data_IF_968615738257
#
_entry.id   IF_968615738257
#
_cell.length_a   1.000
_cell.length_b   1.000
_cell.length_c   1.000
_cell.angle_alpha   90.00
_cell.angle_beta   90.00
_cell.angle_gamma   90.00
#
_symmetry.space_group_name_H-M   'P 1'
#
loop_
_entity.id
_entity.type
_entity.pdbx_description
1 polymer ?
#
# COMPACT_ATOMS: atom_id res chain seq x y z
N UNK A 1 -20.53 3.45 -1.50
CA UNK A 1 -19.05 3.37 -1.39
C UNK A 1 -17.88 4.83 -0.81
N UNK A 2 -18.66 5.79 -1.15
CA UNK A 2 -18.41 6.86 -0.81
C UNK A 2 -18.40 7.31 0.49
N UNK A 3 -20.18 7.29 0.95
CA UNK A 3 -20.57 7.49 2.19
C UNK A 3 -20.29 6.44 3.02
N UNK A 4 -19.93 5.07 3.21
CA UNK A 4 -19.31 4.11 3.83
C UNK A 4 -18.17 4.71 4.02
N UNK A 5 -17.12 4.94 2.93
CA UNK A 5 -15.41 4.89 3.43
C UNK A 5 -15.29 6.36 4.50
N UNK A 6 -16.53 7.31 4.26
CA UNK A 6 -16.65 8.65 4.75
C UNK A 6 -16.63 8.02 6.48
N UNK A 7 -18.03 7.11 6.68
CA UNK A 7 -18.42 7.00 7.93
C UNK A 7 -17.19 5.94 8.60
N UNK A 8 -16.74 4.98 7.56
CA UNK A 8 -15.58 4.26 8.32
C UNK A 8 -14.59 5.14 8.65
N UNK A 9 -14.02 5.97 7.91
CA UNK A 9 -13.42 6.97 7.79
C UNK A 9 -13.21 7.39 9.44
N UNK A 10 -14.40 8.27 9.87
CA UNK A 10 -14.81 9.10 11.28
C UNK A 10 -14.65 8.42 12.04
N UNK A 11 -15.20 7.34 12.00
CA UNK A 11 -15.45 6.03 13.06
C UNK A 11 -13.96 5.71 13.48
N UNK A 12 -13.59 5.60 12.83
CA UNK A 12 -11.88 5.18 13.12
C UNK A 12 -11.31 5.83 13.16
N UNK A 13 -11.22 7.46 12.97
CA UNK A 13 -10.79 9.18 13.53
C UNK A 13 -11.03 8.69 15.24
N UNK A 14 -12.19 8.77 14.98
CA UNK A 14 -12.84 9.26 16.51
C UNK A 14 -12.51 8.10 17.79
N UNK A 15 -11.91 6.52 17.39
CA UNK A 15 -11.82 5.93 18.16
C UNK A 15 -9.96 6.05 18.46
N UNK A 16 -9.52 6.44 17.31
CA UNK A 16 -8.19 6.70 17.69
C UNK A 16 -8.14 7.84 18.69
N UNK A 17 -8.88 8.76 18.98
CA UNK A 17 -8.85 9.89 19.27
C UNK A 17 -9.29 9.63 21.33
N UNK A 18 -10.23 8.94 21.02
CA UNK A 18 -11.04 8.23 22.27
C UNK A 18 -10.06 7.25 23.27
N UNK A 19 -9.43 6.40 22.07
CA UNK A 19 -8.21 5.72 22.64
C UNK A 19 -7.04 6.38 23.55
N UNK A 20 -6.47 6.93 22.61
CA UNK A 20 -5.11 8.24 22.90
C UNK A 20 -5.28 8.85 23.78
N UNK A 21 -6.64 9.55 24.54
CA UNK A 21 -7.21 10.21 25.46
C UNK A 21 -7.35 9.49 26.70
N UNK A 22 -7.65 7.87 26.92
CA UNK A 22 -7.78 6.91 28.00
C UNK A 22 -6.69 6.72 27.66
N UNK A 23 -5.29 6.26 27.56
CA UNK A 23 -4.53 5.96 27.55
C UNK A 23 -3.53 7.26 28.22
N UNK A 24 -3.28 8.30 28.30
CA UNK A 24 -3.43 9.39 28.59
C UNK A 24 -3.37 9.46 30.21
N UNK A 25 -5.16 9.36 30.56
CA UNK A 25 -5.81 9.15 31.61
C UNK A 25 -5.12 7.90 32.42
N UNK A 26 -4.85 6.96 32.12
CA UNK A 26 -5.15 5.69 32.40
C UNK A 26 -2.98 5.38 33.21
N UNK A 27 -2.57 6.57 31.97
CA UNK A 27 -1.19 6.44 32.91
C UNK A 27 -1.22 7.19 34.27
N UNK A 28 -2.07 7.47 34.24
CA UNK A 28 -2.04 8.36 35.62
C UNK A 28 -2.59 7.65 37.02
N UNK A 29 -3.49 6.88 36.86
CA UNK A 29 -4.20 5.85 37.90
C UNK A 29 -4.01 4.60 37.99
N UNK A 30 -3.94 3.68 36.92
CA UNK A 30 -3.64 2.43 36.81
C UNK A 30 -2.87 1.39 35.79
N UNK A 31 -2.14 0.97 36.09
CA UNK A 31 -1.26 -0.10 35.71
C UNK A 31 -2.04 -0.80 34.20
N UNK A 32 -0.98 -1.09 32.92
CA UNK A 32 -1.08 -1.01 31.76
C UNK A 32 -2.69 -2.36 31.50
N UNK A 33 -3.52 -1.85 30.80
CA UNK A 33 -4.50 -3.10 30.82
C UNK A 33 -3.44 -4.37 29.22
N UNK A 34 -3.67 -5.17 29.60
CA UNK A 34 -2.43 -6.34 28.99
C UNK A 34 -2.90 -6.59 27.61
N UNK A 35 -4.46 -5.77 27.11
CA UNK A 35 -5.33 -5.61 25.68
C UNK A 35 -4.76 -4.44 25.01
N UNK A 36 -4.32 -3.35 25.86
CA UNK A 36 -4.21 -1.71 24.96
C UNK A 36 -3.63 -2.41 23.27
N UNK A 37 -2.44 -3.40 23.04
CA UNK A 37 -2.41 -3.30 21.82
C UNK A 37 -3.12 -3.69 20.66
N UNK A 38 -3.80 -5.35 21.09
CA UNK A 38 -4.70 -5.61 20.20
C UNK A 38 -6.02 -4.77 19.92
N UNK A 39 -6.54 -3.70 20.74
CA UNK A 39 -7.35 -2.63 20.88
C UNK A 39 -6.77 -1.58 20.17
N UNK A 40 -5.68 -0.87 19.57
CA UNK A 40 -4.97 -0.13 19.07
C UNK A 40 -5.02 -0.58 17.58
N UNK A 41 -4.58 -1.82 17.38
CA UNK A 41 -4.63 -2.87 15.64
C UNK A 41 -5.87 -2.59 15.61
N UNK A 42 -6.90 -3.22 15.72
CA UNK A 42 -8.26 -3.14 15.44
C UNK A 42 -8.45 -1.90 15.04
N UNK A 43 -8.02 -1.03 16.09
CA UNK A 43 -8.93 0.33 15.43
C UNK A 43 -7.70 1.19 14.47
N UNK A 44 -6.49 0.81 14.30
CA UNK A 44 -5.49 1.22 13.33
C UNK A 44 -6.72 0.48 12.15
N UNK A 45 -6.83 -0.75 12.02
CA UNK A 45 -7.09 -1.29 11.17
C UNK A 45 -8.40 -0.99 10.34
N UNK A 46 -9.64 -0.33 11.25
CA UNK A 46 -10.25 0.39 10.37
C UNK A 46 -10.80 1.75 10.34
N UNK A 47 -9.50 2.29 10.61
CA UNK A 47 -8.75 2.92 9.61
C UNK A 47 -8.49 3.00 8.39
N UNK A 48 -8.12 2.09 8.57
CA UNK A 48 -7.08 1.84 7.36
C UNK A 48 -7.85 1.44 5.78
N UNK A 49 -8.96 -0.04 6.46
CA UNK A 49 -10.47 0.16 5.58
C UNK A 49 -10.85 1.56 5.37
N UNK A 50 -11.25 2.34 6.04
CA UNK A 50 -11.70 3.55 5.51
C UNK A 50 -11.16 4.17 4.39
N UNK A 51 -9.73 4.69 4.47
CA UNK A 51 -8.83 5.08 3.89
C UNK A 51 -8.46 4.24 2.50
N UNK A 52 -8.74 2.85 2.60
CA UNK A 52 -8.58 1.94 0.95
C UNK A 52 -10.19 2.10 0.39
N UNK A 53 -11.31 1.92 0.71
CA UNK A 53 -12.72 2.77 0.10
C UNK A 53 -12.89 4.28 -0.26
N UNK A 54 -11.63 5.08 0.06
CA UNK A 54 -11.82 5.94 0.23
C UNK A 54 -10.84 6.36 -1.29
N UNK A 55 -9.66 5.74 -1.32
CA UNK A 55 -8.72 5.71 -2.58
C UNK A 55 -9.43 4.81 -3.37
N UNK A 56 -10.24 3.91 -3.21
CA UNK A 56 -10.86 2.57 -4.25
C UNK A 56 -12.46 3.97 -5.09
N UNK A 57 -12.86 4.80 -4.23
CA UNK A 57 -13.79 5.91 -4.65
C UNK A 57 -13.38 6.67 -5.80
N UNK A 58 -12.16 7.25 -4.92
CA UNK A 58 -11.24 7.99 -5.85
C UNK A 58 -10.80 7.51 -7.22
N UNK A 59 -10.20 6.49 -7.09
CA UNK A 59 -10.40 5.32 -8.24
C UNK A 59 -11.21 5.37 -8.84
N UNK A 60 -12.17 4.94 -8.86
CA UNK A 60 -13.47 4.97 -9.82
C UNK A 60 -13.75 6.34 -10.19
N UNK A 61 -13.65 7.01 -9.08
CA UNK A 61 -13.92 8.79 -9.97
C UNK A 61 -13.55 8.99 -11.26
N UNK A 62 -11.90 8.72 -11.20
CA UNK A 62 -11.04 9.42 -12.03
C UNK A 62 -11.07 8.75 -13.28
N UNK A 63 -11.31 7.15 -13.07
CA UNK A 63 -11.74 6.18 -14.15
C UNK A 63 -12.93 6.37 -15.06
N UNK A 64 -14.44 7.11 -14.20
CA UNK A 64 -15.47 7.21 -15.47
C UNK A 64 -15.76 8.67 -15.45
N UNK A 65 -15.24 9.72 -14.38
CA UNK A 65 -15.76 10.88 -14.89
C UNK A 65 -14.77 12.11 -15.38
N UNK A 66 -13.25 12.18 -14.86
CA UNK A 66 -12.29 12.94 -15.64
C UNK A 66 -11.19 12.70 -14.49
N UNK A 67 -9.89 12.56 -15.83
CA UNK A 67 -8.55 12.61 -15.28
C UNK A 67 -8.28 13.81 -14.26
N UNK A 68 -8.19 13.60 -13.40
CA UNK A 68 -7.66 14.78 -12.26
C UNK A 68 -6.40 15.02 -12.38
N UNK A 69 -6.49 16.77 -11.93
CA UNK A 69 -4.68 16.75 -12.21
C UNK A 69 -4.13 16.73 -11.49
N UNK A 70 -3.93 15.28 -10.74
CA UNK A 70 -2.92 14.79 -9.70
C UNK A 70 -1.75 14.35 -9.66
N UNK A 71 -0.75 14.93 -8.63
CA UNK A 71 0.63 14.68 -8.78
C UNK A 71 0.82 13.46 -9.12
N UNK A 72 1.89 12.79 -9.74
CA UNK A 72 2.15 11.54 -10.43
C UNK A 72 1.85 10.33 -9.45
N UNK A 73 2.32 10.62 -8.59
CA UNK A 73 2.04 9.55 -7.23
C UNK A 73 0.69 9.50 -6.95
N UNK A 74 -0.55 9.70 -6.89
CA UNK A 74 -1.80 9.41 -6.85
C UNK A 74 -2.68 9.02 -8.49
N UNK A 75 -1.93 9.49 -9.48
CA UNK A 75 -2.39 9.58 -11.16
C UNK A 75 -2.68 8.10 -11.12
N UNK A 76 -3.61 7.85 -11.10
CA UNK A 76 -3.74 5.68 -11.55
C UNK A 76 -4.63 5.92 -13.00
N UNK A 77 -3.98 5.48 -14.41
CA UNK A 77 -4.03 6.41 -15.57
C UNK A 77 -4.67 5.08 -16.19
N UNK A 78 -5.31 3.66 -15.37
CA UNK A 78 -5.80 2.70 -15.94
C UNK A 78 -6.60 1.95 -14.58
N UNK A 79 -7.44 1.22 -14.68
CA UNK A 79 -8.17 -0.12 -14.14
C UNK A 79 -7.44 -0.89 -13.31
N UNK A 80 -6.91 -1.26 -14.40
CA UNK A 80 -5.58 -2.18 -14.20
C UNK A 80 -4.59 -2.17 -13.13
N UNK A 81 -4.35 -0.75 -13.01
CA UNK A 81 -3.36 -0.06 -12.21
C UNK A 81 -4.19 -0.46 -10.78
N UNK A 82 -5.53 0.21 -10.64
CA UNK A 82 -6.19 0.28 -9.49
C UNK A 82 -6.61 -1.38 -8.59
N UNK A 83 -6.88 -2.12 -9.60
CA UNK A 83 -6.83 -3.52 -9.46
C UNK A 83 -5.51 -4.01 -8.81
N UNK A 84 -4.65 -3.96 -9.10
CA UNK A 84 -3.24 -4.28 -8.95
C UNK A 84 -3.06 -3.15 -7.33
N UNK A 85 -2.78 -2.21 -7.28
CA UNK A 85 -3.02 -1.72 -6.06
C UNK A 85 -3.86 -2.14 -4.95
N UNK A 86 -5.05 -2.35 -5.25
CA UNK A 86 -6.42 -3.06 -4.22
C UNK A 86 -5.52 -4.61 -4.28
N UNK A 87 -4.91 -5.01 -4.64
CA UNK A 87 -4.29 -6.67 -4.27
C UNK A 87 -3.31 -6.25 -3.33
N UNK A 88 -2.28 -5.32 -4.26
CA UNK A 88 -1.27 -5.46 -3.14
C UNK A 88 -1.30 -4.83 -1.69
N UNK A 89 -2.73 -3.39 -1.44
CA UNK A 89 -2.94 -3.12 0.18
C UNK A 89 -4.10 -4.81 0.90
N UNK A 90 -4.43 -5.15 0.54
CA UNK A 90 -5.19 -6.48 0.31
C UNK A 90 -3.95 -7.60 1.12
N UNK A 91 -3.11 -7.66 0.41
CA UNK A 91 -1.65 -8.72 0.73
C UNK A 91 -0.74 -7.91 2.47
N UNK A 92 -0.85 -6.46 2.21
CA UNK A 92 -0.57 -5.52 3.56
C UNK A 92 -1.77 -5.77 4.73
N UNK A 93 -2.78 -5.67 4.50
CA UNK A 93 -3.74 -6.03 5.81
C UNK A 93 -3.71 -7.66 6.36
N UNK A 94 -3.69 -8.68 5.23
CA UNK A 94 -3.34 -9.67 5.76
C UNK A 94 -2.09 -10.13 6.87
N UNK A 95 -0.83 -9.15 6.43
CA UNK A 95 0.10 -9.77 7.24
C UNK A 95 0.08 -8.47 8.19
N UNK A 96 -0.68 -7.73 8.53
CA UNK A 96 -1.16 -6.44 10.01
C UNK A 96 -2.14 -7.57 10.44
N UNK A 97 -2.57 -8.16 9.87
CA UNK A 97 -3.95 -9.05 10.92
C UNK A 97 -2.85 -10.19 11.43
N UNK A 98 -2.50 -10.63 10.71
CA UNK A 98 -1.64 -11.91 11.41
C UNK A 98 -0.48 -11.46 12.46
N UNK A 99 0.10 -9.62 12.39
CA UNK A 99 1.11 -9.44 13.63
C UNK A 99 -0.15 -9.40 14.74
N UNK A 100 -1.19 -9.16 14.78
CA UNK A 100 -2.33 -8.86 15.56
C UNK A 100 -2.47 -10.31 16.43
N UNK A 101 -2.41 -11.32 15.53
CA UNK A 101 -2.40 -12.91 16.45
C UNK A 101 -1.04 -12.61 17.21
N UNK A 102 -0.01 -12.26 16.76
CA UNK A 102 1.13 -12.92 17.69
C UNK A 102 1.43 -12.39 18.78
N UNK A 103 0.80 -11.08 18.98
CA UNK A 103 0.76 -10.32 20.26
C UNK A 103 -0.45 -10.87 21.29
N UNK A 104 -0.72 -12.04 21.21
CA UNK A 104 -1.99 -12.15 21.79
C UNK A 104 -1.31 -13.47 22.97
N UNK A 105 -1.86 -13.42 24.04
CA UNK A 105 -0.63 -14.16 24.76
C UNK A 105 -1.24 -15.77 25.46
N UNK A 106 -2.22 -15.87 24.68
CA UNK A 106 -3.19 -17.40 24.73
C UNK A 106 -2.92 -18.46 23.76
N UNK A 107 -1.86 -18.08 22.65
CA UNK A 107 -1.74 -18.60 21.51
C UNK A 107 -0.87 -20.38 21.73
N UNK A 108 -1.00 -21.09 22.11
CA UNK A 108 -0.42 -22.11 21.93
C UNK A 108 -0.22 -23.08 20.54
N UNK A 109 -0.98 -22.53 19.22
CA UNK A 109 -0.48 -22.88 17.95
C UNK A 109 -0.43 -21.79 17.04
N UNK A 110 0.57 -20.99 17.49
CA UNK A 110 1.33 -20.33 16.57
C UNK A 110 1.51 -20.75 15.03
N UNK A 111 2.08 -21.64 14.83
CA UNK A 111 2.60 -22.28 13.72
C UNK A 111 1.35 -22.44 12.96
N UNK A 112 0.27 -23.01 13.06
CA UNK A 112 -1.04 -23.37 12.41
C UNK A 112 -1.58 -21.76 11.58
N UNK A 113 -1.51 -20.96 12.72
CA UNK A 113 -2.09 -19.49 12.09
C UNK A 113 -1.17 -18.95 11.38
N UNK A 114 0.19 -19.28 11.35
CA UNK A 114 1.32 -18.75 10.14
C UNK A 114 1.03 -19.44 8.91
N UNK A 115 0.69 -20.74 9.09
CA UNK A 115 0.43 -21.12 8.12
C UNK A 115 -0.95 -20.90 6.83
N UNK A 116 -1.78 -20.50 8.30
CA UNK A 116 -3.58 -20.75 7.35
C UNK A 116 -2.80 -18.73 7.25
N UNK A 117 -2.32 -17.97 7.20
CA UNK A 117 -2.02 -16.64 6.68
C UNK A 117 -0.83 -16.69 5.67
N UNK A 118 0.05 -17.44 5.97
CA UNK A 118 0.70 -17.10 4.26
C UNK A 118 0.53 -18.05 3.24
N UNK A 119 -0.83 -18.80 3.33
CA UNK A 119 -1.22 -19.27 2.32
C UNK A 119 -1.71 -18.25 0.88
N UNK A 120 -2.82 -17.38 1.60
CA UNK A 120 -3.63 -16.46 0.47
C UNK A 120 -2.22 -15.69 0.66
N UNK A 121 -1.57 -15.07 1.41
CA UNK A 121 -0.56 -14.20 1.20
C UNK A 121 0.19 -14.46 -0.08
N UNK A 122 0.76 -15.70 -0.09
CA UNK A 122 1.74 -16.39 -1.20
C UNK A 122 0.72 -16.35 -2.19
N UNK A 123 -0.59 -16.91 -2.56
CA UNK A 123 -1.48 -16.95 -3.33
C UNK A 123 -1.77 -15.60 -4.18
N UNK A 124 -1.89 -14.54 -3.73
CA UNK A 124 -2.25 -13.46 -4.13
C UNK A 124 -0.69 -12.77 -4.53
N UNK A 125 0.29 -13.14 -3.87
CA UNK A 125 1.84 -12.74 -4.27
C UNK A 125 2.19 -12.74 -5.91
N UNK A 126 2.14 -14.29 -5.58
CA UNK A 126 2.06 -15.27 -6.39
C UNK A 126 1.19 -14.71 -8.03
N UNK A 127 0.19 -14.51 -7.98
CA UNK A 127 -1.27 -13.96 -8.70
C UNK A 127 -0.38 -12.28 -8.94
N UNK A 128 -0.35 -11.59 -8.41
CA UNK A 128 0.30 -9.87 -8.60
C UNK A 128 1.76 -10.17 -9.45
N UNK A 129 2.16 -11.08 -9.38
CA UNK A 129 3.70 -11.72 -10.10
C UNK A 129 3.41 -12.11 -11.36
N UNK A 130 2.64 -13.06 -11.56
CA UNK A 130 1.85 -13.40 -12.85
C UNK A 130 1.48 -11.77 -13.72
N UNK A 131 0.28 -11.46 -13.23
CA UNK A 131 -0.15 -9.97 -13.76
C UNK A 131 0.65 -8.95 -14.02
N UNK A 132 1.38 -8.41 -12.96
CA UNK A 132 2.55 -7.39 -13.16
C UNK A 132 3.40 -7.37 -14.01
N UNK A 133 3.62 -8.60 -14.70
CA UNK A 133 4.89 -9.34 -16.03
C UNK A 133 3.61 -8.68 -17.30
N UNK A 134 2.98 -8.87 -17.56
CA UNK A 134 1.86 -8.28 -18.45
C UNK A 134 2.19 -6.48 -18.58
N UNK A 135 2.04 -6.17 -17.62
CA UNK A 135 2.30 -4.59 -17.47
C UNK A 135 3.04 -4.05 -17.28
N UNK A 136 4.66 -4.66 -17.31
CA UNK A 136 6.18 -4.16 -17.15
C UNK A 136 6.98 -4.63 -18.37
N UNK A 137 6.27 -4.83 -19.38
CA UNK A 137 6.97 -4.75 -20.23
C UNK A 137 6.68 -3.37 -21.47
N UNK A 138 5.85 -2.32 -20.76
CA UNK A 138 5.88 -1.01 -21.39
C UNK A 138 6.73 -0.08 -20.61
N UNK A 139 7.70 -0.59 -19.81
CA UNK A 139 8.19 0.36 -18.97
C UNK A 139 9.78 -0.10 -18.92
N UNK A 140 10.26 -1.17 -19.62
CA UNK A 140 11.78 -1.62 -19.10
C UNK A 140 12.11 -1.03 -21.13
N UNK A 141 11.08 -1.42 -21.80
CA UNK A 141 11.71 -0.97 -23.34
C UNK A 141 11.68 -0.06 -23.68
N UNK A 142 11.38 1.29 -23.39
CA UNK A 142 11.43 3.00 -23.36
C UNK A 142 12.75 3.44 -22.79
N UNK A 143 13.35 2.58 -21.19
CA UNK A 143 14.31 3.11 -20.37
C UNK A 143 15.48 2.68 -21.27
N UNK A 144 15.93 1.76 -21.56
CA UNK A 144 16.92 0.93 -22.66
C UNK A 144 16.88 1.82 -23.57
N UNK A 145 15.97 2.09 -24.44
CA UNK A 145 16.36 3.15 -25.97
C UNK A 145 16.29 4.57 -25.60
N UNK A 146 15.63 5.18 -24.49
CA UNK A 146 16.45 6.33 -24.21
C UNK A 146 17.66 6.86 -23.75
N UNK A 147 18.49 5.71 -22.75
CA UNK A 147 19.91 5.90 -22.58
C UNK A 147 20.64 5.09 -23.38
N UNK A 148 20.15 4.01 -24.15
CA UNK A 148 20.70 3.82 -25.41
C UNK A 148 21.16 5.32 -26.58
N UNK A 149 19.61 5.69 -26.80
CA UNK A 149 20.33 7.12 -27.80
C UNK A 149 20.94 8.56 -27.27
N UNK A 150 20.84 8.57 -25.99
CA UNK A 150 21.29 9.39 -25.32
C UNK A 150 22.92 9.27 -24.82
N UNK A 151 23.23 7.89 -24.71
CA UNK A 151 24.52 7.59 -24.83
C UNK A 151 25.40 6.84 -26.39
N UNK A 152 24.69 7.12 -26.99
CA UNK A 152 25.44 7.08 -28.17
C UNK A 152 25.64 8.97 -29.02
N UNK A 153 24.50 9.47 -28.75
CA UNK A 153 24.86 10.59 -29.40
C UNK A 153 25.98 11.32 -28.25
N UNK A 154 25.64 11.59 -27.23
CA UNK A 154 27.13 11.91 -26.10
C UNK A 154 28.52 11.48 -26.79
N UNK A 155 28.68 9.88 -27.16
CA UNK A 155 29.82 9.23 -27.17
C UNK A 155 30.50 9.57 -28.56
N UNK A 156 29.60 10.36 -29.90
CA UNK A 156 30.04 10.85 -30.99
C UNK A 156 30.01 12.23 -30.70
N UNK A 157 29.42 12.85 -30.25
CA UNK A 157 30.18 14.17 -29.84
C UNK A 157 31.24 14.86 -28.92
N UNK A 158 31.63 13.50 -27.97
CA UNK A 158 32.91 13.74 -27.12
C UNK A 158 34.05 13.02 -27.90
N UNK A 159 33.91 12.23 -28.96
CA UNK A 159 35.14 12.00 -29.76
C UNK A 159 35.10 12.79 -30.66
N UNK A 160 34.36 13.79 -31.00
CA UNK A 160 34.39 14.67 -31.98
C UNK A 160 34.97 16.08 -31.70
N UNK A 161 35.12 16.38 -30.05
CA UNK A 161 35.35 17.29 -29.28
C UNK A 161 37.53 17.03 -29.19
N UNK A 162 37.20 15.90 -28.90
CA UNK A 162 38.85 15.69 -28.11
C UNK A 162 39.55 15.36 -29.88
N UNK A 163 39.26 15.37 -30.95
CA UNK A 163 39.55 15.07 -32.39
C UNK A 163 40.54 16.66 -32.72
N UNK A 164 39.34 17.78 -32.05
CA UNK A 164 40.47 19.01 -32.23
C UNK A 164 41.20 19.77 -31.64
N UNK A 165 41.64 18.71 -30.54
CA UNK A 165 42.51 19.25 -29.85
C UNK A 165 44.28 18.64 -29.88
N UNK A 166 43.95 17.90 -30.86
CA UNK A 166 45.62 17.61 -31.48
C UNK A 166 45.77 18.05 -32.96
#
# INVERSE_FOLDING_TARGET
MAIAACTLFVKGGIDIVHFVGEVITEMSEAGPKENIIVEIVETVHLFLVGTVLFLTSFGLYQLFIQPLPLPEWVKVNSIKELELNLVGLTVVVLGVNFLSIIFEPEITDLAVYGVGYALPIAALAYFMKVRSQISKESSEGEQLKSIGEVTSVNSESNWLINKKED
#
